data_IF_383894063862
#
_entry.id   IF_383894063862
#
_cell.length_a   1.000
_cell.length_b   1.000
_cell.length_c   1.000
_cell.angle_alpha   90.00
_cell.angle_beta   90.00
_cell.angle_gamma   90.00
#
_symmetry.space_group_name_H-M   'P 1'
#
loop_
_entity.id
_entity.type
_entity.pdbx_description
1 polymer ?
#
# COMPACT_ATOMS: atom_id res chain seq x y z
N UNK A 1 9.47 -1.71 12.25
CA UNK A 1 8.50 -2.51 11.47
C UNK A 1 7.32 -2.51 11.33
N UNK A 2 6.64 -3.08 12.78
CA UNK A 2 5.36 -3.61 12.93
C UNK A 2 4.16 -2.47 13.22
N UNK A 3 4.27 -1.41 13.55
CA UNK A 3 3.93 -0.05 14.13
C UNK A 3 3.52 0.41 12.35
N UNK A 4 4.59 0.68 11.78
CA UNK A 4 3.85 1.21 10.38
C UNK A 4 3.52 0.44 9.60
N UNK A 5 3.59 -0.73 9.25
CA UNK A 5 3.02 -1.52 8.11
C UNK A 5 0.94 -1.35 9.20
N UNK A 6 1.25 -1.73 10.20
CA UNK A 6 -0.20 -1.94 11.04
C UNK A 6 -1.17 -0.44 11.07
N UNK A 7 -0.08 0.59 10.94
CA UNK A 7 -1.17 2.05 11.14
C UNK A 7 -1.19 2.73 9.58
N UNK A 8 -0.30 2.06 8.40
CA UNK A 8 -0.66 1.89 7.48
C UNK A 8 -1.71 1.26 6.38
N UNK A 9 -1.23 -0.06 6.88
CA UNK A 9 -2.05 -0.90 5.49
C UNK A 9 -3.72 -1.38 6.90
N UNK A 10 -3.67 -1.63 8.19
CA UNK A 10 -4.92 -1.63 8.78
C UNK A 10 -5.90 -0.51 8.86
N UNK A 11 -4.77 0.81 9.60
CA UNK A 11 -5.87 1.57 10.49
C UNK A 11 -6.02 2.42 9.39
N UNK A 12 -5.19 3.16 8.21
CA UNK A 12 -5.26 3.91 6.96
C UNK A 12 -5.59 3.87 6.07
N UNK A 13 -5.19 2.77 5.25
CA UNK A 13 -5.90 2.02 4.33
C UNK A 13 -6.70 1.31 4.92
N UNK A 14 -7.36 0.79 5.80
CA UNK A 14 -8.41 -0.22 5.92
C UNK A 14 -8.17 -1.42 5.18
N UNK A 15 -6.91 -1.99 4.79
CA UNK A 15 -7.28 -3.09 3.63
C UNK A 15 -7.71 -4.33 4.13
N UNK A 16 -8.54 -4.59 3.16
CA UNK A 16 -9.41 -5.84 3.60
C UNK A 16 -9.27 -7.11 2.34
N UNK A 17 -10.12 -7.92 2.87
CA UNK A 17 -10.11 -9.10 1.58
C UNK A 17 -10.26 -8.95 -0.24
N UNK A 18 -9.59 -9.42 -0.47
CA UNK A 18 -9.65 -9.62 -2.09
C UNK A 18 -9.01 -8.21 -2.82
N UNK A 19 -8.74 -7.29 -2.04
CA UNK A 19 -8.10 -6.28 -2.41
C UNK A 19 -6.71 -6.07 -2.94
N UNK A 20 -5.71 -5.74 -4.23
CA UNK A 20 -4.69 -5.71 -4.81
C UNK A 20 -4.15 -4.58 -3.74
N UNK A 21 -2.94 -4.86 -3.05
CA UNK A 21 -1.44 -3.96 -2.52
C UNK A 21 -0.67 -4.16 -3.10
N UNK A 22 -0.07 -2.83 -3.47
CA UNK A 22 1.15 -2.87 -4.42
C UNK A 22 2.11 -2.35 -3.41
N UNK A 23 3.27 -3.25 -3.73
CA UNK A 23 4.79 -2.97 -2.21
C UNK A 23 5.73 -2.57 -3.04
N UNK A 24 6.09 -1.32 -3.04
CA UNK A 24 7.72 -0.99 -3.24
C UNK A 24 8.57 -1.26 -2.47
N UNK A 25 9.96 -2.36 -2.98
CA UNK A 25 10.95 -2.59 -2.34
C UNK A 25 10.03 -3.36 -1.52
N UNK A 26 9.50 -4.86 -2.32
CA UNK A 26 9.14 -5.93 -1.21
C UNK A 26 10.20 -7.15 -0.46
N UNK A 27 11.44 -6.63 -0.44
CA UNK A 27 11.98 -7.57 0.27
C UNK A 27 13.01 -6.36 1.16
N UNK A 28 12.19 -5.58 1.29
CA UNK A 28 12.99 -4.68 2.71
C UNK A 28 12.13 -5.09 4.15
N UNK A 29 12.67 -4.18 5.37
CA UNK A 29 11.83 -4.85 6.49
C UNK A 29 10.67 -4.51 6.66
N UNK A 30 10.25 -3.46 5.90
CA UNK A 30 9.17 -2.89 6.16
C UNK A 30 8.19 -3.73 4.81
N UNK A 31 8.53 -4.10 3.70
CA UNK A 31 7.95 -4.65 2.70
C UNK A 31 7.92 -6.34 3.18
N UNK A 32 8.74 -7.38 3.58
CA UNK A 32 8.57 -8.59 4.27
C UNK A 32 7.45 -8.69 5.35
N UNK A 33 6.61 -7.43 6.29
CA UNK A 33 6.12 -7.29 7.13
C UNK A 33 4.99 -7.24 6.56
N UNK A 34 4.87 -6.17 5.20
CA UNK A 34 3.55 -5.98 4.63
C UNK A 34 3.17 -7.31 3.88
N UNK A 35 4.20 -8.06 3.55
CA UNK A 35 3.23 -9.12 2.63
C UNK A 35 2.54 -10.08 3.43
N UNK A 36 3.08 -10.41 4.98
CA UNK A 36 2.53 -11.34 5.57
C UNK A 36 1.33 -10.79 6.39
N UNK A 37 1.27 -9.32 7.03
CA UNK A 37 0.28 -8.71 6.97
C UNK A 37 -1.03 -8.80 6.29
N UNK A 38 -0.84 -8.11 4.47
CA UNK A 38 -1.75 -8.32 4.11
C UNK A 38 -2.33 -9.73 3.39
N UNK A 39 -1.48 -10.68 3.19
CA UNK A 39 -1.42 -11.93 3.33
C UNK A 39 -2.58 -12.69 4.41
N UNK A 40 -2.37 -12.34 5.78
CA UNK A 40 -3.44 -12.87 7.03
C UNK A 40 -5.04 -11.76 6.49
N UNK A 41 -5.18 -10.78 6.04
CA UNK A 41 -5.92 -9.90 5.84
C UNK A 41 -6.81 -10.65 4.70
N UNK A 42 -6.23 -11.81 3.58
CA UNK A 42 -6.77 -12.45 2.42
C UNK A 42 -6.67 -10.94 1.72
N UNK A 43 -6.03 -10.17 1.18
CA UNK A 43 -5.65 -9.26 0.45
C UNK A 43 -4.63 -10.04 -1.07
N UNK A 44 -4.57 -9.39 -1.96
CA UNK A 44 -4.13 -10.09 -2.96
C UNK A 44 -2.53 -8.79 -2.80
N UNK A 45 -1.07 -9.67 -3.26
CA UNK A 45 -0.13 -8.96 -3.09
C UNK A 45 0.94 -8.69 -4.18
N UNK A 46 0.89 -7.14 -4.89
CA UNK A 46 1.74 -7.10 -5.32
C UNK A 46 3.17 -6.58 -5.26
N UNK A 47 4.27 -6.79 -5.73
CA UNK A 47 5.63 -6.20 -5.19
C UNK A 47 6.59 -6.10 -5.95
N UNK A 48 7.41 -5.11 -6.13
CA UNK A 48 8.82 -4.90 -6.68
C UNK A 48 10.00 -5.18 -5.61
N UNK A 49 10.75 -5.60 -6.73
CA UNK A 49 12.19 -5.62 -5.96
C UNK A 49 13.26 -5.77 -6.89
N UNK A 50 14.47 -5.48 -6.65
CA UNK A 50 15.35 -5.54 -7.76
C UNK A 50 16.61 -6.72 -7.85
N UNK A 51 16.44 -7.71 -7.44
CA UNK A 51 17.12 -8.89 -7.66
C UNK A 51 16.03 -10.27 -7.79
N UNK A 52 16.24 -11.29 -8.97
CA UNK A 52 15.80 -12.46 -8.66
C UNK A 52 15.59 -13.21 -7.14
N UNK A 53 16.77 -12.94 -6.33
CA UNK A 53 16.30 -14.02 -4.76
C UNK A 53 15.57 -12.49 -3.98
N UNK A 54 15.64 -11.72 -3.93
CA UNK A 54 14.77 -10.70 -3.57
C UNK A 54 12.90 -11.34 -3.88
N UNK A 55 13.07 -11.16 -5.10
CA UNK A 55 11.85 -11.93 -5.56
C UNK A 55 11.09 -13.26 -4.84
N UNK A 56 12.30 -13.85 -4.93
CA UNK A 56 11.73 -15.91 -4.50
C UNK A 56 11.70 -15.29 -3.07
N UNK A 57 12.27 -14.76 -2.02
CA UNK A 57 11.86 -14.40 -0.68
C UNK A 57 10.28 -13.96 -0.64
N UNK A 58 10.23 -12.93 -1.60
CA UNK A 58 8.65 -12.02 -1.17
C UNK A 58 7.68 -13.36 -2.02
N UNK A 59 7.53 -14.10 -2.84
CA UNK A 59 6.73 -15.56 -3.03
C UNK A 59 6.92 -16.42 -2.32
N UNK A 60 7.99 -16.84 -1.36
CA UNK A 60 7.82 -17.18 -0.10
C UNK A 60 6.84 -16.75 1.02
N UNK A 61 6.80 -15.39 0.87
CA UNK A 61 6.29 -15.23 1.99
C UNK A 61 4.66 -14.53 1.69
N UNK A 62 4.83 -14.88 0.35
CA UNK A 62 3.41 -15.02 0.26
C UNK A 62 2.51 -13.89 -1.01
N UNK A 63 3.71 -12.95 -1.74
CA UNK A 63 3.68 -12.38 -2.86
C UNK A 63 3.17 -13.02 -3.98
N UNK A 64 1.84 -13.01 -3.87
CA UNK A 64 1.14 -13.58 -5.46
C UNK A 64 1.89 -13.23 -6.47
N UNK A 65 2.24 -11.27 -6.85
CA UNK A 65 2.40 -11.03 -7.87
C UNK A 65 3.98 -10.37 -8.09
N UNK A 66 5.17 -10.67 -8.57
CA UNK A 66 6.87 -10.24 -8.06
C UNK A 66 7.04 -9.92 -9.33
N UNK A 67 7.53 -8.54 -9.75
CA UNK A 67 8.13 -7.40 -10.34
C UNK A 67 9.23 -7.18 -10.11
N UNK A 68 10.33 -7.45 -11.44
CA UNK A 68 11.74 -7.27 -11.62
C UNK A 68 11.54 -5.79 -12.19
N UNK A 69 11.90 -4.28 -10.94
CA UNK A 69 11.74 -3.11 -11.34
C UNK A 69 12.66 -2.61 -12.72
N UNK A 70 13.91 -3.54 -12.82
CA UNK A 70 15.04 -3.32 -14.21
C UNK A 70 14.70 -4.22 -15.04
N UNK A 71 13.69 -4.54 -15.15
CA UNK A 71 13.31 -5.70 -16.38
C UNK A 71 11.82 -5.69 -16.41
N UNK A 72 10.86 -5.07 -15.65
CA UNK A 72 9.54 -5.18 -16.24
C UNK A 72 9.31 -3.65 -15.45
N UNK A 73 8.11 -3.11 -16.24
CA UNK A 73 6.83 -2.18 -15.85
C UNK A 73 5.92 -2.14 -14.98
N UNK A 74 6.49 -2.04 -13.53
CA UNK A 74 5.58 -2.32 -12.69
C UNK A 74 3.48 -1.52 -12.67
N UNK A 75 3.63 -0.40 -13.67
CA UNK A 75 2.09 -0.41 -14.34
C UNK A 75 1.24 -1.05 -15.12
N UNK A 76 2.19 -1.45 -16.06
CA UNK A 76 1.92 -2.65 -16.62
C UNK A 76 1.33 -3.86 -16.15
N UNK A 77 2.59 -4.76 -15.20
CA UNK A 77 2.39 -5.85 -14.90
C UNK A 77 1.07 -5.63 -13.45
N UNK A 78 0.99 -4.83 -13.11
CA UNK A 78 -0.16 -4.18 -12.06
C UNK A 78 -1.24 -4.52 -12.51
N UNK A 79 -1.64 -3.84 -13.88
CA UNK A 79 -2.63 -3.31 -14.85
C UNK A 79 -3.22 -4.84 -14.94
N UNK A 80 -2.17 -5.72 -15.93
CA UNK A 80 -3.08 -6.91 -16.45
C UNK A 80 -2.91 -7.63 -14.98
N UNK A 81 -2.67 -7.73 -14.02
CA UNK A 81 -2.55 -8.58 -12.80
C UNK A 81 -3.83 -8.43 -12.09
N UNK A 82 -4.41 -7.22 -12.40
CA UNK A 82 -5.74 -6.73 -11.83
C UNK A 82 -7.27 -6.84 -13.08
N UNK A 83 -6.73 -7.22 -14.04
CA UNK A 83 -7.67 -7.10 -15.17
C UNK A 83 -7.68 -5.76 -15.84
N UNK A 84 -6.95 -5.00 -15.50
CA UNK A 84 -6.90 -3.53 -15.98
C UNK A 84 -6.91 -2.31 -15.07
N UNK A 85 -7.79 -2.73 -13.74
CA UNK A 85 -8.43 -1.62 -12.88
C UNK A 85 -6.97 -1.30 -12.41
N UNK A 86 -6.14 -1.73 -11.93
CA UNK A 86 -4.74 -1.35 -10.83
C UNK A 86 -4.91 -1.58 -9.51
N UNK A 87 -3.93 -1.55 -8.77
CA UNK A 87 -4.08 -1.44 -6.97
C UNK A 87 -4.53 -0.87 -6.57
N UNK A 88 -5.81 -1.20 -5.11
CA UNK A 88 -6.59 -0.95 -4.44
C UNK A 88 -5.80 0.36 -3.45
N UNK A 89 -4.78 -0.18 -3.10
CA UNK A 89 -3.20 0.34 -2.31
C UNK A 89 -1.89 0.05 -2.69
N UNK A 90 -1.10 1.29 -2.61
CA UNK A 90 -0.13 1.08 -3.17
C UNK A 90 0.78 1.55 -1.77
N UNK A 91 1.82 1.04 -1.33
CA UNK A 91 2.43 1.84 -0.48
C UNK A 91 4.19 1.66 -0.63
N UNK A 92 4.01 2.67 -0.93
CA UNK A 92 5.10 3.59 -1.42
C UNK A 92 6.63 3.89 -0.73
N UNK A 93 7.82 3.77 -0.95
CA UNK A 93 9.18 4.04 -0.73
C UNK A 93 9.77 5.01 -1.48
N UNK A 94 9.34 5.22 -2.73
CA UNK A 94 10.27 5.66 -3.08
C UNK A 94 9.26 7.62 -3.58
N UNK A 95 8.53 7.66 -3.39
CA UNK A 95 8.21 9.20 -3.20
C UNK A 95 8.46 9.74 -4.80
N UNK A 96 8.94 10.82 -4.49
CA UNK A 96 9.32 11.88 -5.73
C UNK A 96 9.13 11.20 -7.66
N UNK A 97 10.29 10.30 -7.02
CA UNK A 97 9.96 9.16 -8.31
C UNK A 97 9.54 8.75 -9.01
N UNK A 98 8.15 7.80 -8.21
CA UNK A 98 7.58 7.39 -9.05
C UNK A 98 6.11 7.88 -8.25
N UNK A 99 5.96 8.77 -7.72
CA UNK A 99 4.21 9.47 -7.99
C UNK A 99 3.41 9.59 -8.82
N UNK A 100 3.80 10.13 -10.05
CA UNK A 100 2.93 10.21 -11.39
C UNK A 100 2.58 8.74 -11.93
N UNK A 101 3.64 7.61 -11.52
CA UNK A 101 3.52 6.26 -11.91
C UNK A 101 2.46 5.29 -10.92
N UNK A 102 2.71 5.94 -9.64
CA UNK A 102 1.71 5.62 -9.21
C UNK A 102 0.61 5.60 -9.26
N UNK A 103 0.03 6.99 -10.21
CA UNK A 103 -1.57 7.03 -9.92
C UNK A 103 -1.79 6.36 -11.35
N UNK A 104 -0.92 6.26 -12.19
CA UNK A 104 -1.41 5.21 -13.52
C UNK A 104 -1.62 3.68 -13.02
N UNK A 105 -0.88 3.30 -12.28
CA UNK A 105 -0.56 1.82 -11.55
C UNK A 105 -2.20 1.52 -10.47
N UNK A 106 -2.47 2.69 -9.46
CA UNK A 106 -3.88 2.93 -8.98
C UNK A 106 -5.02 2.39 -9.29
N UNK A 107 -5.49 1.64 -8.83
CA UNK A 107 -7.23 1.61 -8.96
C UNK A 107 -8.08 2.59 -8.91
N UNK A 108 -9.47 3.05 -9.43
CA UNK A 108 -10.53 3.76 -9.06
C UNK A 108 -10.69 4.05 -7.74
N UNK A 109 -10.78 5.04 -6.73
CA UNK A 109 -11.20 4.54 -5.64
C UNK A 109 -10.11 4.13 -4.88
N UNK A 110 -8.47 4.17 -5.45
CA UNK A 110 -7.46 3.63 -5.04
C UNK A 110 -6.30 4.39 -3.53
N UNK A 111 -5.60 4.26 -2.70
CA UNK A 111 -5.36 5.04 -2.35
C UNK A 111 -3.55 4.65 -2.18
N UNK A 112 -2.91 5.25 -2.27
CA UNK A 112 -1.28 5.96 -2.29
C UNK A 112 -0.93 6.07 -1.06
N UNK A 113 -0.20 5.45 0.00
CA UNK A 113 0.47 5.24 0.98
C UNK A 113 1.94 5.78 1.02
N UNK A 114 2.56 7.07 1.19
CA UNK A 114 3.92 7.11 0.86
C UNK A 114 4.34 7.11 2.58
N UNK A 115 5.56 5.97 2.38
CA UNK A 115 6.10 5.99 4.14
C UNK A 115 7.81 6.01 3.76
N UNK A 116 8.49 6.27 2.56
CA UNK A 116 9.55 7.10 2.80
C UNK A 116 9.82 7.80 0.81
N UNK A 117 10.74 8.47 0.91
CA UNK A 117 11.21 9.34 -0.17
C UNK A 117 12.66 8.93 -0.55
N UNK A 118 13.06 7.64 -0.91
CA UNK A 118 14.38 7.07 -1.56
C UNK A 118 14.28 7.86 -2.80
N UNK A 119 13.27 8.06 -3.71
CA UNK A 119 13.15 8.45 -5.05
C UNK A 119 12.92 9.67 -4.95
N UNK A 120 13.57 10.61 -3.76
CA UNK A 120 13.44 11.89 -3.67
C UNK A 120 12.36 13.10 -2.97
N UNK A 121 12.32 14.01 -2.54
CA UNK A 121 11.16 14.81 -1.56
C UNK A 121 10.06 15.47 -2.06
N UNK A 122 10.22 15.93 -3.35
CA UNK A 122 9.75 16.46 -4.42
C UNK A 122 9.75 16.29 -5.81
N UNK A 123 8.02 16.16 -6.15
CA UNK A 123 7.89 15.50 -7.42
C UNK A 123 6.08 16.17 -8.19
N UNK A 124 6.46 16.45 -9.32
CA UNK A 124 4.93 16.48 -10.26
C UNK A 124 3.98 15.37 -10.13
N UNK A 125 2.78 16.24 -9.83
CA UNK A 125 1.82 15.30 -9.26
C UNK A 125 0.72 15.68 -10.28
N UNK A 126 -0.04 15.15 -11.41
CA UNK A 126 -0.80 15.09 -12.49
C UNK A 126 -2.33 14.99 -11.46
N UNK A 127 -3.11 16.03 -11.34
CA UNK A 127 -4.34 16.66 -10.55
C UNK A 127 -5.01 16.32 -11.49
N UNK A 128 -5.40 15.84 -12.74
CA UNK A 128 -6.28 15.28 -13.71
C UNK A 128 -6.49 13.94 -13.47
N UNK A 129 -5.06 13.34 -13.06
CA UNK A 129 -5.22 11.97 -13.05
C UNK A 129 -5.52 11.22 -11.36
N UNK A 130 -5.21 12.24 -10.63
CA UNK A 130 -5.93 12.04 -9.24
C UNK A 130 -7.36 12.45 -8.74
N UNK A 131 -8.05 13.26 -9.51
CA UNK A 131 -9.30 13.72 -9.96
C UNK A 131 -10.06 12.49 -10.37
N UNK A 132 -9.64 12.52 -11.15
CA UNK A 132 -10.35 11.29 -11.86
C UNK A 132 -10.22 9.95 -11.57
N UNK A 133 -9.37 9.19 -10.91
CA UNK A 133 -9.49 8.10 -10.06
C UNK A 133 -10.41 8.23 -8.86
N UNK A 134 -10.45 9.32 -8.56
CA UNK A 134 -10.93 9.91 -6.81
C UNK A 134 -10.29 9.17 -5.98
N UNK A 135 -8.57 9.43 -6.27
CA UNK A 135 -7.67 8.74 -5.64
C UNK A 135 -7.63 9.88 -4.60
N UNK A 136 -6.96 8.87 -3.20
CA UNK A 136 -6.49 9.36 -2.29
C UNK A 136 -5.04 9.19 -1.96
N UNK A 137 -4.46 10.14 -1.05
CA UNK A 137 -2.92 9.98 -0.84
C UNK A 137 -2.53 10.61 0.94
N UNK A 138 -2.29 9.69 1.26
CA UNK A 138 -1.99 9.52 2.98
C UNK A 138 -0.84 9.45 3.53
N UNK A 139 -0.60 10.61 4.16
CA UNK A 139 0.71 10.45 5.12
C UNK A 139 0.64 9.64 6.23
N UNK A 140 0.99 8.89 6.58
CA UNK A 140 0.59 8.07 8.09
C UNK A 140 1.12 9.38 9.20
N UNK A 141 -0.03 9.95 9.47
CA UNK A 141 0.14 10.22 11.13
C UNK A 141 0.29 9.14 12.08
N UNK A 142 1.52 8.71 12.58
CA UNK A 142 2.12 8.22 13.77
C UNK A 142 1.48 9.27 15.07
N UNK A 143 0.36 9.13 15.77
CA UNK A 143 0.22 9.89 17.13
C UNK A 143 0.64 9.09 18.06
N UNK A 144 1.91 8.96 18.45
CA UNK A 144 2.04 9.13 20.16
C UNK A 144 1.70 9.32 20.89
N UNK A 145 0.77 8.96 21.73
CA UNK A 145 0.50 9.94 22.78
C UNK A 145 1.47 9.82 23.77
N UNK A 146 1.84 10.99 24.15
CA UNK A 146 3.05 10.98 25.08
C UNK A 146 2.04 11.18 26.47
N UNK A 147 1.12 11.26 26.57
CA UNK A 147 0.16 11.13 27.91
C UNK A 147 0.58 10.05 29.12
N UNK A 148 1.42 10.60 30.01
CA UNK A 148 2.15 9.66 31.37
C UNK A 148 0.85 9.38 32.07
N UNK A 149 0.79 7.88 32.14
CA UNK A 149 -0.10 6.81 32.82
C UNK A 149 -1.35 6.34 31.90
N UNK A 150 -1.69 6.62 30.68
CA UNK A 150 -2.50 5.87 29.89
C UNK A 150 -2.19 4.58 29.19
N UNK A 151 -2.69 3.54 29.65
CA UNK A 151 -2.96 2.16 29.00
C UNK A 151 -3.27 2.29 28.11
N UNK A 152 -2.84 2.04 26.98
CA UNK A 152 -3.28 2.40 25.39
C UNK A 152 -5.08 2.14 25.55
N UNK A 153 -5.91 2.72 25.55
CA UNK A 153 -7.54 2.64 25.12
C UNK A 153 -7.78 2.65 23.31
N UNK A 154 -7.63 1.39 22.83
CA UNK A 154 -8.49 1.64 21.62
C UNK A 154 -9.60 2.59 21.63
N UNK A 155 -9.35 3.31 20.85
CA UNK A 155 -10.66 4.30 20.44
C UNK A 155 -11.72 3.44 19.81
N UNK A 156 -12.33 2.77 20.42
CA UNK A 156 -14.18 1.90 20.06
C UNK A 156 -14.46 2.78 19.46
N UNK A 157 -14.56 3.75 18.53
CA UNK A 157 -15.37 4.48 17.66
C UNK A 157 -16.17 4.02 16.14
N UNK A 158 -16.00 2.58 16.44
CA UNK A 158 -16.84 1.85 15.06
C UNK A 158 -18.43 2.15 15.21
N UNK A 159 -19.16 2.67 15.10
CA UNK A 159 -20.75 2.89 15.26
C UNK A 159 -20.77 1.89 14.74
N UNK A 160 -21.40 0.70 14.88
CA UNK A 160 -21.92 -0.64 14.21
C UNK A 160 -23.58 0.43 13.47
N UNK A 161 -23.73 0.74 12.62
CA UNK A 161 -24.98 0.91 11.94
C UNK A 161 -25.55 -0.11 11.06
N UNK A 162 -25.34 -1.60 12.02
CA UNK A 162 -26.05 -2.52 11.12
C UNK A 162 -27.81 -1.29 10.89
N UNK A 163 -27.64 -1.33 9.50
CA UNK A 163 -29.90 -1.88 8.60
C UNK A 163 -30.29 -0.66 7.65
N UNK A 164 -29.64 -1.47 6.68
CA UNK A 164 -30.16 -0.88 5.29
C UNK A 164 -31.18 -2.28 5.51
N UNK A 165 -32.65 -2.22 5.54
CA UNK A 165 -33.44 -1.81 4.69
C UNK A 165 -34.90 -3.13 4.40
N UNK A 166 -35.80 -2.79 3.92
CA UNK A 166 -36.90 -1.98 3.90
C UNK A 166 -37.66 -1.57 5.48
#
# INVERSE_FOLDING_TARGET
MACTVWSNLVLTADLNAGQLLLIHGGASGVGTHAIQVARALGARVAITAGSPAKLQLCRDLGAEITIAYRDEDFVTRVREASGGAGADVILDIMGAAYLDRNLDALASDGQLIVIGLQGGTKGELNLGKLISKRAGSSVPRCEVDRSPGRTARASSSRRWSSRCGP
#
